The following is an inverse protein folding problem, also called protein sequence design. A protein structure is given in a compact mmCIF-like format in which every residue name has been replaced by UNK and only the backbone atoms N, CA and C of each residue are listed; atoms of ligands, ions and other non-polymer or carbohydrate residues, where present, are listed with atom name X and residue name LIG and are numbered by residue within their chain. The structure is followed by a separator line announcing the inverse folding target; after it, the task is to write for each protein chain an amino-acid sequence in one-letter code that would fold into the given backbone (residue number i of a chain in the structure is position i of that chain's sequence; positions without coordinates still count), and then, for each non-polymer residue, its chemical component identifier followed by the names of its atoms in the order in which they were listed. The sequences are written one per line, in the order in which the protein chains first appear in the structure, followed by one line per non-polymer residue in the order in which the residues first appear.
data_IF_076985018239
#
_entry.id   IF_076985018239
#
_cell.length_a   1.000
_cell.length_b   1.000
_cell.length_c   1.000
_cell.angle_alpha   90.00
_cell.angle_beta   90.00
_cell.angle_gamma   90.00
#
_symmetry.space_group_name_H-M   'P 1'
#
loop_
_entity.id
_entity.type
_entity.pdbx_description
1 polymer ?
#
# COMPACT_ATOMS: atom_id res chain seq x y z
N UNK A 1 12.87 3.91 59.55
CA UNK A 1 12.79 3.42 58.09
C UNK A 1 12.25 2.19 57.99
N UNK A 2 10.71 2.50 57.32
CA UNK A 2 10.32 1.15 57.30
C UNK A 2 8.80 1.68 57.03
N UNK A 3 8.48 1.54 55.65
CA UNK A 3 7.73 1.46 54.96
C UNK A 3 6.68 -0.41 55.57
N UNK A 4 5.25 0.40 55.89
CA UNK A 4 4.58 -0.42 55.44
C UNK A 4 3.83 -0.36 54.13
N UNK A 5 4.50 -1.78 53.65
CA UNK A 5 3.99 -1.88 52.35
C UNK A 5 2.33 -2.24 51.85
N UNK A 6 1.93 -1.49 50.98
CA UNK A 6 0.47 -1.00 50.19
C UNK A 6 0.08 -2.79 49.44
N UNK A 7 -0.18 -4.07 49.92
CA UNK A 7 -0.71 -4.63 49.00
C UNK A 7 -2.04 -4.56 47.98
N UNK A 8 -1.65 -4.03 46.87
CA UNK A 8 -2.43 -3.27 45.81
C UNK A 8 -1.88 -3.95 44.70
N UNK A 9 -1.26 -5.17 44.33
CA UNK A 9 -0.41 -6.10 43.21
C UNK A 9 -0.89 -6.97 42.83
N UNK A 10 -1.48 -7.38 42.24
CA UNK A 10 -1.50 -8.82 41.61
C UNK A 10 -3.21 -9.13 41.05
N UNK A 11 -3.10 -8.02 40.42
CA UNK A 11 -4.78 -8.19 38.72
C UNK A 11 -3.71 -9.00 37.61
N UNK A 12 -4.04 -9.93 37.44
CA UNK A 12 -3.34 -10.81 35.94
C UNK A 12 -4.35 -9.73 35.37
N UNK A 13 -3.46 -8.90 34.33
CA UNK A 13 -4.13 -8.65 32.91
C UNK A 13 -4.92 -9.55 32.27
N UNK A 14 -6.19 -10.07 31.87
CA UNK A 14 -6.62 -11.01 30.58
C UNK A 14 -6.67 -9.97 29.61
N UNK A 15 -5.61 -10.55 28.86
CA UNK A 15 -5.44 -9.70 27.19
C UNK A 15 -6.43 -10.58 26.14
N UNK A 16 -7.40 -9.78 26.18
CA UNK A 16 -8.41 -10.01 25.28
C UNK A 16 -7.74 -10.82 24.08
N UNK A 17 -8.53 -12.09 23.79
CA UNK A 17 -8.18 -12.80 22.64
C UNK A 17 -8.50 -11.79 21.38
N UNK A 18 -7.73 -11.88 20.18
CA UNK A 18 -8.20 -10.73 19.35
C UNK A 18 -9.04 -11.76 18.37
N UNK A 19 -10.74 -11.21 18.80
CA UNK A 19 -11.84 -11.92 18.42
C UNK A 19 -11.28 -12.49 16.86
N UNK A 20 -12.50 -13.34 16.32
CA UNK A 20 -12.11 -13.33 15.08
C UNK A 20 -12.30 -11.95 14.39
N UNK A 21 -11.28 -12.04 13.22
CA UNK A 21 -11.36 -10.53 12.57
C UNK A 21 -12.43 -11.10 11.26
N UNK A 22 -13.55 -10.33 11.27
CA UNK A 22 -14.64 -11.03 10.24
C UNK A 22 -13.91 -9.78 8.74
N UNK A 23 -14.25 -10.40 7.80
CA UNK A 23 -13.05 -10.17 6.17
C UNK A 23 -14.09 -8.66 6.58
N UNK A 24 -13.09 -7.50 6.31
CA UNK A 24 -13.90 -6.15 5.82
C UNK A 24 -14.20 -6.34 4.29
N UNK A 25 -15.61 -6.30 3.82
CA UNK A 25 -15.97 -6.53 2.76
C UNK A 25 -14.90 -5.23 1.52
N UNK A 26 -14.25 -4.49 2.17
CA UNK A 26 -13.46 -3.54 1.40
C UNK A 26 -11.83 -4.31 0.74
N UNK A 27 -12.04 -3.92 -0.15
CA UNK A 27 -10.22 -3.93 -0.72
C UNK A 27 -9.17 -3.31 0.08
N UNK A 28 -7.60 -3.65 0.61
CA UNK A 28 -6.87 -2.78 0.77
C UNK A 28 -5.89 -1.95 -0.48
N UNK A 29 -6.11 -0.83 -0.24
CA UNK A 29 -5.49 0.56 -1.14
C UNK A 29 -3.83 0.37 -0.55
N UNK A 30 -3.20 1.15 -1.45
CA UNK A 30 -2.03 1.66 -1.57
C UNK A 30 -1.95 2.48 0.17
N UNK A 31 -1.20 1.94 0.87
CA UNK A 31 -0.64 2.79 2.19
C UNK A 31 -1.56 2.04 3.93
N UNK A 32 -2.52 1.18 3.37
CA UNK A 32 -3.32 0.44 4.28
C UNK A 32 -2.25 -0.31 4.96
N UNK A 33 -2.03 -1.26 6.19
CA UNK A 33 -1.41 -2.00 6.80
C UNK A 33 -1.85 -3.41 5.77
N UNK A 34 -2.67 -3.67 5.22
CA UNK A 34 -2.89 -4.99 4.51
C UNK A 34 -2.61 -4.74 3.17
N UNK A 35 -2.04 -3.96 2.81
CA UNK A 35 -1.49 -3.73 1.33
C UNK A 35 -0.23 -4.63 1.34
N UNK A 36 0.11 -5.35 0.16
CA UNK A 36 1.27 -5.89 0.43
C UNK A 36 2.71 -5.13 0.32
N UNK A 37 3.32 -5.91 0.82
CA UNK A 37 5.09 -5.24 0.94
C UNK A 37 5.75 -5.64 -0.31
N UNK A 38 7.22 -4.78 -0.50
CA UNK A 38 7.99 -5.31 -1.41
C UNK A 38 8.53 -6.58 -2.20
N UNK A 39 8.59 -7.26 -0.77
CA UNK A 39 9.19 -8.42 -0.86
C UNK A 39 7.77 -9.45 -1.33
N UNK A 40 6.24 -9.59 -1.22
CA UNK A 40 5.08 -10.08 -1.70
C UNK A 40 4.96 -9.80 -2.94
N UNK A 41 5.36 -8.42 -3.44
CA UNK A 41 5.22 -8.10 -4.82
C UNK A 41 6.12 -8.58 -5.20
N UNK A 42 7.51 -8.63 -5.03
CA UNK A 42 8.56 -9.47 -5.99
C UNK A 42 8.29 -10.53 -6.10
N UNK A 43 7.54 -11.27 -4.88
CA UNK A 43 7.60 -12.96 -5.12
C UNK A 43 6.41 -13.03 -5.91
N UNK A 44 5.69 -11.85 -5.84
CA UNK A 44 4.76 -12.12 -7.46
C UNK A 44 5.06 -12.17 -8.85
N UNK A 45 6.11 -10.77 -8.56
CA UNK A 45 6.55 -11.00 -10.04
C UNK A 45 6.78 -12.04 -10.52
N UNK A 46 7.72 -12.72 -9.78
CA UNK A 46 8.45 -14.40 -10.02
C UNK A 46 7.38 -14.95 -10.65
N UNK A 47 6.26 -15.16 -9.84
CA UNK A 47 5.56 -16.35 -10.69
C UNK A 47 4.57 -15.87 -11.36
N UNK A 48 4.61 -14.85 -11.93
CA UNK A 48 4.16 -14.16 -12.82
C UNK A 48 4.93 -14.34 -14.35
N UNK A 49 6.06 -14.90 -14.01
CA UNK A 49 7.69 -14.24 -14.96
C UNK A 49 8.35 -13.35 -15.38
N UNK A 50 8.20 -12.48 -14.39
CA UNK A 50 8.41 -10.96 -14.58
C UNK A 50 7.51 -10.02 -15.34
N UNK A 51 6.03 -10.49 -15.49
CA UNK A 51 5.21 -9.51 -16.10
C UNK A 51 4.50 -8.73 -15.48
N UNK A 52 4.55 -8.75 -13.84
CA UNK A 52 3.86 -7.64 -13.18
C UNK A 52 4.47 -6.33 -13.45
N UNK A 53 3.78 -5.30 -13.71
CA UNK A 53 4.32 -4.04 -13.93
C UNK A 53 3.96 -2.99 -12.86
N UNK A 54 4.61 -2.49 -12.30
CA UNK A 54 4.14 -1.58 -11.28
C UNK A 54 3.40 0.12 -12.18
N UNK A 55 2.58 0.52 -12.62
CA UNK A 55 1.62 1.18 -13.34
C UNK A 55 2.71 2.79 -13.10
N UNK A 56 2.79 3.26 -14.18
CA UNK A 56 3.55 4.64 -14.47
C UNK A 56 2.40 5.47 -14.89
N UNK A 57 1.74 6.55 -14.08
CA UNK A 57 0.92 7.13 -15.21
C UNK A 57 1.51 7.77 -16.73
N UNK A 58 0.40 7.12 -17.86
CA UNK A 58 1.07 7.93 -19.01
C UNK A 58 1.46 9.13 -19.33
N UNK A 59 0.49 10.20 -18.74
CA UNK A 59 0.96 11.44 -18.71
C UNK A 59 1.61 12.33 -17.70
N UNK A 60 2.63 11.10 -16.62
CA UNK A 60 3.90 11.46 -15.89
C UNK A 60 4.73 12.43 -16.69
N UNK A 61 4.78 12.50 -17.37
CA UNK A 61 6.19 13.59 -18.08
C UNK A 61 5.02 14.89 -18.73
N UNK A 62 3.95 14.95 -18.24
CA UNK A 62 3.61 16.68 -18.17
C UNK A 62 3.69 17.25 -16.38
N UNK A 63 3.76 16.62 -15.92
CA UNK A 63 3.88 17.30 -14.38
C UNK A 63 5.14 16.75 -13.69
N UNK A 64 5.69 18.05 -12.49
CA UNK A 64 6.29 17.49 -12.00
C UNK A 64 6.49 16.33 -11.06
N UNK A 65 7.50 15.87 -10.42
CA UNK A 65 8.91 16.24 -10.82
C UNK A 65 9.53 15.66 -12.09
N UNK A 66 8.87 15.02 -12.53
CA UNK A 66 9.12 14.56 -14.46
C UNK A 66 8.53 14.93 -15.22
N UNK A 67 8.63 15.97 -15.28
CA UNK A 67 8.29 16.82 -16.28
C UNK A 67 9.37 16.59 -17.34
N UNK A 68 9.31 16.56 -18.56
CA UNK A 68 9.55 16.20 -20.14
C UNK A 68 8.55 16.75 -21.16
N UNK A 69 8.62 18.28 -21.67
CA UNK A 69 8.06 19.03 -22.50
C UNK A 69 7.44 18.02 -24.01
N UNK A 70 8.98 17.64 -24.31
CA UNK A 70 8.95 16.31 -25.62
C UNK A 70 7.98 15.42 -25.81
N UNK A 71 7.82 14.57 -24.51
CA UNK A 71 6.97 13.43 -24.23
C UNK A 71 5.87 14.11 -24.00
N UNK A 72 5.66 15.32 -23.26
CA UNK A 72 4.24 15.86 -22.79
C UNK A 72 3.49 16.02 -24.38
N UNK A 73 4.20 16.65 -25.48
CA UNK A 73 3.44 17.23 -26.44
C UNK A 73 3.10 15.88 -27.45
N UNK A 74 4.11 15.25 -27.37
CA UNK A 74 3.23 14.21 -27.92
C UNK A 74 2.84 13.37 -27.32
N UNK A 75 2.30 12.95 -26.26
CA UNK A 75 1.45 12.43 -25.43
C UNK A 75 -0.24 13.39 -25.68
N UNK A 76 0.17 14.75 -25.61
CA UNK A 76 -1.17 15.62 -25.95
C UNK A 76 -1.38 15.44 -27.50
N UNK A 77 -0.88 14.98 -28.66
CA UNK A 77 -1.37 15.19 -29.97
C UNK A 77 -2.22 14.01 -30.20
N UNK A 78 -1.22 12.82 -29.58
CA UNK A 78 -2.20 11.81 -29.80
C UNK A 78 -2.72 11.15 -29.15
N UNK A 79 -3.65 11.90 -27.29
CA UNK A 79 -4.33 11.31 -27.30
C UNK A 79 -5.90 11.02 -27.41
N UNK A 80 -6.34 11.92 -28.38
CA UNK A 80 -7.51 11.53 -29.08
C UNK A 80 -7.47 10.98 -29.89
N UNK A 81 -6.22 9.91 -30.76
CA UNK A 81 -6.39 8.96 -31.18
C UNK A 81 -6.49 7.38 -30.61
N UNK A 82 -6.02 7.88 -29.20
CA UNK A 82 -6.17 6.74 -28.31
C UNK A 82 -8.16 6.36 -28.31
N UNK A 83 -7.92 5.18 -28.87
CA UNK A 83 -9.35 4.40 -29.17
C UNK A 83 -10.24 3.94 -28.06
N UNK A 84 -10.95 4.09 -26.97
CA UNK A 84 -11.18 2.78 -25.70
C UNK A 84 -11.41 1.67 -26.78
N UNK A 85 -10.45 0.64 -25.75
CA UNK A 85 -10.01 -1.01 -25.83
C UNK A 85 -11.85 -1.34 -25.43
#
# INVERSE_FOLDING_TARGET
MGELSNPMSGLPTIAAAPGPSTPSLCRFVPGDAGWPGLEEWNTLNSTVGGRLIQGVPLAQSCFEPNFDNATCEAIRTQWSELQPR
#
